data_IF_949850412754
#
_entry.id   IF_949850412754
#
_cell.length_a   1.000
_cell.length_b   1.000
_cell.length_c   1.000
_cell.angle_alpha   90.00
_cell.angle_beta   90.00
_cell.angle_gamma   90.00
#
_symmetry.space_group_name_H-M   'P 1'
#
loop_
_entity.id
_entity.type
_entity.pdbx_description
1 polymer ?
#
# COMPACT_ATOMS: atom_id res chain seq x y z
N UNK A 1 -18.41 -33.97 -20.83
CA UNK A 1 -19.62 -33.20 -21.47
C UNK A 1 -19.74 -32.48 -20.29
N UNK A 2 -20.21 -32.57 -19.34
CA UNK A 2 -20.57 -31.70 -17.67
C UNK A 2 -19.39 -31.64 -17.12
N UNK A 3 -18.34 -32.12 -16.87
CA UNK A 3 -17.54 -31.54 -16.31
C UNK A 3 -16.58 -30.66 -16.74
N UNK A 4 -16.15 -30.46 -17.66
CA UNK A 4 -15.50 -29.10 -18.58
C UNK A 4 -16.62 -28.12 -18.39
N UNK A 5 -17.66 -27.82 -18.23
CA UNK A 5 -19.05 -27.11 -17.57
C UNK A 5 -18.38 -26.17 -16.55
N UNK A 6 -18.25 -27.12 -15.56
CA UNK A 6 -18.24 -27.21 -14.07
C UNK A 6 -16.74 -26.84 -13.85
N UNK A 7 -15.54 -27.20 -14.47
CA UNK A 7 -14.33 -26.51 -14.27
C UNK A 7 -14.18 -24.98 -15.22
N UNK A 8 -14.79 -25.04 -16.36
CA UNK A 8 -14.88 -23.89 -16.72
C UNK A 8 -15.72 -22.54 -15.80
N UNK A 9 -16.75 -23.03 -15.24
CA UNK A 9 -17.47 -21.84 -14.21
C UNK A 9 -16.85 -21.97 -13.10
N UNK A 10 -16.37 -22.78 -12.94
CA UNK A 10 -15.01 -22.69 -11.58
C UNK A 10 -14.11 -21.71 -11.47
N UNK A 11 -13.10 -22.01 -12.64
CA UNK A 11 -12.30 -21.11 -13.09
C UNK A 11 -12.77 -19.82 -13.08
N UNK A 12 -13.94 -19.32 -14.19
CA UNK A 12 -14.22 -18.15 -14.05
C UNK A 12 -14.53 -17.32 -12.85
N UNK A 13 -14.88 -18.18 -11.83
CA UNK A 13 -15.21 -17.75 -10.42
C UNK A 13 -14.01 -17.20 -9.56
N UNK A 14 -12.98 -18.29 -9.58
CA UNK A 14 -11.74 -17.64 -9.13
C UNK A 14 -11.16 -16.85 -9.78
N UNK A 15 -11.02 -16.72 -10.86
CA UNK A 15 -10.94 -15.51 -11.66
C UNK A 15 -11.19 -14.00 -11.06
N UNK A 16 -12.56 -14.00 -11.38
CA UNK A 16 -13.20 -12.86 -10.28
C UNK A 16 -13.17 -12.78 -8.95
N UNK A 17 -12.82 -13.70 -8.23
CA UNK A 17 -12.16 -13.42 -6.90
C UNK A 17 -11.13 -13.02 -6.77
N UNK A 18 -9.98 -13.94 -7.44
CA UNK A 18 -8.50 -13.20 -7.90
C UNK A 18 -8.63 -11.65 -8.03
N UNK A 19 -9.18 -11.43 -9.57
CA UNK A 19 -9.14 -9.76 -10.16
C UNK A 19 -9.75 -8.70 -8.99
N UNK A 20 -11.29 -9.30 -8.24
CA UNK A 20 -11.53 -8.32 -7.35
C UNK A 20 -10.60 -7.71 -6.02
N UNK A 21 -10.40 -9.14 -5.88
CA UNK A 21 -8.76 -8.83 -4.90
C UNK A 21 -7.75 -8.13 -5.06
N UNK A 22 -7.24 -7.68 -6.41
CA UNK A 22 -6.47 -7.00 -6.76
C UNK A 22 -6.89 -5.75 -6.69
N UNK A 23 -8.13 -5.11 -7.32
CA UNK A 23 -8.69 -4.08 -8.01
C UNK A 23 -9.06 -3.50 -6.09
N UNK A 24 -9.19 -4.13 -4.98
CA UNK A 24 -9.77 -3.90 -3.61
C UNK A 24 -8.62 -3.45 -3.08
N UNK A 25 -7.13 -4.41 -3.42
CA UNK A 25 -5.96 -4.05 -2.81
C UNK A 25 -4.79 -2.85 -3.50
N UNK A 26 -5.48 -2.51 -4.73
CA UNK A 26 -4.95 -1.27 -5.54
C UNK A 26 -5.92 -0.02 -4.75
N UNK A 27 -7.23 -0.32 -4.37
CA UNK A 27 -7.92 0.89 -4.08
C UNK A 27 -6.98 1.12 -2.55
N UNK A 28 -6.89 0.05 -1.89
CA UNK A 28 -6.25 0.95 -0.49
C UNK A 28 -5.27 0.85 -0.60
N UNK A 29 -4.43 0.65 -1.69
CA UNK A 29 -2.50 0.98 -1.62
C UNK A 29 -2.77 2.96 -1.83
N UNK A 30 -4.09 3.00 -3.28
CA UNK A 30 -3.86 3.89 -3.82
C UNK A 30 -4.27 5.21 -2.57
N UNK A 31 -5.42 5.11 -1.80
CA UNK A 31 -6.25 5.86 -0.71
C UNK A 31 -5.41 5.62 0.61
N UNK A 32 -4.73 4.59 0.31
CA UNK A 32 -3.54 5.28 1.26
C UNK A 32 -2.13 5.86 1.09
N UNK A 33 -1.50 6.38 -0.32
CA UNK A 33 -0.91 6.54 -0.49
C UNK A 33 -1.72 8.10 -0.92
N UNK A 34 -2.66 8.35 -1.17
CA UNK A 34 -3.15 9.86 -1.22
C UNK A 34 -3.35 10.51 0.19
N UNK A 35 -3.43 9.26 1.21
CA UNK A 35 -3.51 10.18 2.49
C UNK A 35 -2.22 10.64 2.99
N UNK A 36 -1.29 10.13 2.93
CA UNK A 36 0.38 10.14 3.04
C UNK A 36 0.91 11.66 2.62
N UNK A 37 0.16 11.00 0.88
CA UNK A 37 0.53 12.68 -0.10
C UNK A 37 -0.09 13.90 0.69
N UNK A 38 -1.55 13.85 0.93
CA UNK A 38 -2.14 15.33 1.70
C UNK A 38 -1.75 15.63 3.14
N UNK A 39 -0.53 14.74 4.15
CA UNK A 39 -0.23 15.21 5.36
C UNK A 39 1.12 15.41 4.88
N UNK A 40 2.23 14.93 4.03
CA UNK A 40 2.96 14.89 3.39
C UNK A 40 2.69 16.74 2.75
N UNK A 41 2.38 16.60 2.11
CA UNK A 41 1.58 18.26 1.57
C UNK A 41 1.47 19.57 2.50
N UNK A 42 0.39 18.47 3.40
CA UNK A 42 -0.22 19.74 4.40
C UNK A 42 1.21 20.20 5.42
N UNK A 43 2.26 19.18 5.95
CA UNK A 43 3.46 19.40 6.22
C UNK A 43 3.95 20.56 5.43
N UNK A 44 4.50 20.18 4.31
CA UNK A 44 5.52 21.18 2.93
C UNK A 44 4.94 22.79 3.00
N UNK A 45 3.36 22.59 3.11
CA UNK A 45 2.77 24.42 3.26
C UNK A 45 2.84 24.72 4.52
N UNK A 46 2.63 23.97 5.47
CA UNK A 46 2.40 24.66 6.80
C UNK A 46 3.83 25.42 7.42
N UNK A 47 4.65 24.45 7.15
CA UNK A 47 5.83 24.29 7.79
C UNK A 47 7.14 24.37 6.75
N UNK A 48 7.15 24.41 5.88
CA UNK A 48 8.29 24.42 5.17
C UNK A 48 8.78 23.01 5.03
N UNK A 49 8.36 21.94 5.64
CA UNK A 49 9.37 20.75 5.48
C UNK A 49 9.32 19.60 4.42
N UNK A 50 9.86 19.00 3.31
CA UNK A 50 9.80 18.64 2.51
C UNK A 50 9.53 16.88 2.78
N UNK A 51 9.34 15.79 2.28
CA UNK A 51 8.83 15.04 2.43
C UNK A 51 10.22 14.17 2.72
N UNK A 52 11.53 14.50 1.89
CA UNK A 52 12.49 13.92 2.11
C UNK A 52 13.34 13.84 3.40
N UNK A 53 13.02 15.00 4.32
CA UNK A 53 13.68 15.31 5.93
C UNK A 53 12.39 14.27 6.69
N UNK A 54 11.45 13.97 6.31
CA UNK A 54 10.43 13.06 7.03
C UNK A 54 11.35 11.46 6.43
N UNK A 55 11.85 11.31 5.45
CA UNK A 55 12.28 10.29 5.40
C UNK A 55 13.93 9.78 6.20
N UNK A 56 14.37 10.71 6.08
CA UNK A 56 15.72 10.96 6.62
C UNK A 56 15.55 10.89 7.86
N UNK A 57 14.15 11.18 8.85
CA UNK A 57 14.20 11.21 10.02
C UNK A 57 13.52 9.73 10.37
N UNK A 58 12.80 9.39 9.66
CA UNK A 58 12.55 7.75 9.84
C UNK A 58 13.63 6.95 10.22
N UNK A 59 14.62 6.56 8.86
CA UNK A 59 15.75 5.97 8.86
C UNK A 59 16.38 6.50 10.11
N UNK A 60 16.76 7.59 10.70
CA UNK A 60 17.16 7.61 12.10
C UNK A 60 16.86 7.29 13.20
N UNK A 61 15.62 7.22 13.39
CA UNK A 61 14.84 7.00 14.44
C UNK A 61 14.85 4.99 14.15
N UNK A 62 14.68 4.64 12.95
CA UNK A 62 15.21 3.37 12.78
C UNK A 62 16.50 2.61 13.28
N UNK A 63 17.51 3.33 12.93
CA UNK A 63 19.11 3.31 13.04
C UNK A 63 19.15 3.48 14.95
N UNK A 64 18.54 4.47 15.49
CA UNK A 64 18.80 4.30 17.03
C UNK A 64 17.83 3.49 17.73
N UNK A 65 16.72 2.95 17.60
CA UNK A 65 16.08 1.67 17.83
C UNK A 65 17.06 0.76 17.85
N UNK A 66 17.27 0.60 16.77
CA UNK A 66 18.13 -0.75 16.19
C UNK A 66 19.56 -1.02 16.74
N UNK A 67 19.99 0.50 16.84
CA UNK A 67 21.51 0.22 17.65
C UNK A 67 21.25 1.01 18.78
N UNK A 68 20.23 0.61 19.49
CA UNK A 68 19.98 1.09 21.44
C UNK A 68 20.45 -0.51 21.77
N UNK A 69 20.63 -1.47 21.13
CA UNK A 69 20.36 -2.60 20.93
C UNK A 69 22.09 -3.75 21.48
N UNK A 70 22.93 -2.45 21.38
CA UNK A 70 24.69 -2.67 21.51
C UNK A 70 24.96 -2.58 22.57
#
# INVERSE_FOLDING_TARGET
>A
MPLELVITVGALLISWFVFTGLVRLLKVTVGTAIKIALVLFALQVFFGIGPEALGERIVQLGEQLLGKGK
#
